data_IF_992585624007
#
_entry.id   IF_992585624007
#
_cell.length_a   1.000
_cell.length_b   1.000
_cell.length_c   1.000
_cell.angle_alpha   90.00
_cell.angle_beta   90.00
_cell.angle_gamma   90.00
#
_symmetry.space_group_name_H-M   'P 1'
#
loop_
_entity.id
_entity.type
_entity.pdbx_description
1 polymer ?
#
# COMPACT_ATOMS: atom_id res chain seq x y z
N UNK A 1 -5.18 19.81 2.78
CA UNK A 1 -5.68 19.31 0.89
C UNK A 1 -4.72 18.01 0.92
N UNK A 2 -5.20 17.00 0.96
CA UNK A 2 -4.39 16.03 0.68
C UNK A 2 -3.69 15.60 -0.26
N UNK A 3 -2.22 15.98 -0.54
CA UNK A 3 -1.65 15.70 -1.70
C UNK A 3 -0.80 14.61 -2.51
N UNK A 4 -2.11 13.52 -1.99
CA UNK A 4 -1.49 12.41 -2.48
C UNK A 4 -2.82 11.58 -3.20
N UNK A 5 -1.72 11.02 -4.65
CA UNK A 5 -2.46 10.23 -5.43
C UNK A 5 -3.85 9.61 -5.40
N UNK A 6 -4.82 9.63 -5.56
CA UNK A 6 -6.16 8.92 -5.21
C UNK A 6 -5.82 8.15 -5.74
N UNK A 7 -5.69 6.99 -4.85
CA UNK A 7 -5.08 5.41 -5.36
C UNK A 7 -6.31 4.54 -4.90
N UNK A 8 -6.76 3.38 -5.31
CA UNK A 8 -7.21 2.64 -5.05
C UNK A 8 -6.65 1.44 -4.11
N UNK A 9 -7.45 0.83 -3.64
CA UNK A 9 -6.91 -0.73 -2.08
C UNK A 9 -6.00 -1.73 -3.28
N UNK A 10 -6.69 -1.99 -4.39
CA UNK A 10 -6.33 -2.83 -5.51
C UNK A 10 -5.19 -2.12 -6.41
N UNK A 11 -4.57 -1.29 -6.32
CA UNK A 11 -3.27 -0.41 -6.50
C UNK A 11 -2.86 -0.47 -5.89
N UNK A 12 -2.52 0.14 -4.83
CA UNK A 12 -2.12 0.12 -3.52
C UNK A 12 -1.35 -1.44 -2.82
N UNK A 13 -1.99 -2.37 -3.13
CA UNK A 13 -1.75 -3.69 -3.18
C UNK A 13 -0.92 -4.23 -4.29
N UNK A 14 -0.90 -3.80 -5.79
CA UNK A 14 -0.24 -4.19 -6.56
C UNK A 14 1.14 -3.24 -6.48
N UNK A 15 1.57 -1.72 -6.09
CA UNK A 15 2.45 -1.52 -5.91
C UNK A 15 3.72 -1.81 -4.65
N UNK A 16 2.82 -2.91 -3.67
CA UNK A 16 3.42 -3.26 -2.87
C UNK A 16 4.03 -4.53 -2.48
N UNK A 17 3.46 -5.04 -4.14
CA UNK A 17 3.61 -6.56 -4.66
C UNK A 17 5.34 -6.07 -4.94
N UNK A 18 5.42 -5.14 -5.87
CA UNK A 18 6.45 -4.88 -6.67
C UNK A 18 7.09 -4.61 -5.95
N UNK A 19 7.03 -3.64 -4.66
CA UNK A 19 8.02 -3.44 -4.11
C UNK A 19 8.78 -4.53 -3.18
N UNK A 20 8.58 -5.58 -3.40
CA UNK A 20 8.68 -7.10 -3.02
C UNK A 20 7.99 -6.65 -1.32
N UNK A 21 6.98 -6.62 -1.51
CA UNK A 21 6.16 -7.14 -0.74
C UNK A 21 5.38 -8.83 -0.76
N UNK A 22 5.12 -9.24 0.03
CA UNK A 22 4.17 -10.79 0.22
C UNK A 22 3.16 -10.87 0.56
N UNK A 23 1.94 -11.24 -0.62
CA UNK A 23 0.88 -12.02 0.07
C UNK A 23 0.56 -12.85 0.92
N UNK A 24 0.40 -12.53 2.04
CA UNK A 24 0.00 -13.74 3.02
C UNK A 24 -1.00 -14.40 3.32
N UNK A 25 -2.59 -13.30 3.06
CA UNK A 25 -3.82 -13.89 3.25
C UNK A 25 -4.72 -12.80 2.88
N UNK A 26 -5.53 -13.40 2.67
CA UNK A 26 -7.13 -12.58 2.30
C UNK A 26 -7.52 -12.63 3.92
N UNK A 27 -7.84 -11.23 3.99
CA UNK A 27 -8.74 -10.93 5.75
C UNK A 27 -9.89 -10.33 5.00
N UNK A 28 -10.83 -10.52 5.80
CA UNK A 28 -12.68 -10.11 5.75
C UNK A 28 -12.19 -8.95 5.14
N UNK A 29 -11.37 -7.82 5.74
CA UNK A 29 -11.21 -6.15 5.12
C UNK A 29 -10.51 -6.21 4.29
N UNK A 30 -9.72 -7.31 3.70
CA UNK A 30 -8.76 -6.74 2.89
C UNK A 30 -7.74 -7.58 2.45
N UNK A 31 -6.75 -7.74 2.03
CA UNK A 31 -5.46 -8.30 1.74
C UNK A 31 -3.95 -8.25 2.78
N UNK A 32 -3.68 -8.85 3.58
CA UNK A 32 -2.42 -8.69 4.30
C UNK A 32 -1.07 -9.29 3.76
N UNK A 33 -0.89 -8.31 3.55
CA UNK A 33 0.65 -8.10 3.02
C UNK A 33 2.06 -8.05 4.12
N UNK A 34 3.03 -8.76 3.66
CA UNK A 34 4.18 -9.12 4.55
C UNK A 34 5.28 -8.36 3.92
N UNK A 35 6.10 -7.72 4.84
CA UNK A 35 7.76 -7.59 4.02
C UNK A 35 8.89 -7.96 5.54
N UNK A 36 10.10 -7.94 5.14
CA UNK A 36 10.94 -7.72 6.32
C UNK A 36 11.77 -6.46 6.11
N UNK A 37 11.77 -5.08 6.82
CA UNK A 37 12.51 -4.43 7.04
C UNK A 37 13.27 -4.16 7.87
N UNK A 38 14.74 -4.75 7.50
CA UNK A 38 15.81 -4.44 8.29
C UNK A 38 16.12 -5.97 9.14
N UNK A 39 16.03 -5.98 10.22
CA UNK A 39 15.75 -6.95 11.54
C UNK A 39 14.21 -7.34 12.07
N UNK A 40 13.14 -6.10 11.56
CA UNK A 40 11.59 -6.55 11.77
C UNK A 40 10.93 -7.22 10.69
N UNK A 41 10.24 -7.97 10.91
CA UNK A 41 8.67 -7.86 10.24
C UNK A 41 7.78 -7.02 10.61
N UNK A 42 7.46 -6.72 9.31
CA UNK A 42 6.08 -5.68 9.35
C UNK A 42 4.92 -6.14 8.52
N UNK A 43 3.69 -6.42 8.87
CA UNK A 43 2.34 -6.99 8.32
C UNK A 43 1.61 -5.63 8.30
N UNK A 44 0.59 -5.05 7.35
CA UNK A 44 -0.17 -4.53 6.92
C UNK A 44 -1.37 -5.06 6.20
N UNK A 45 -2.66 -4.87 6.43
CA UNK A 45 -3.78 -5.22 6.01
C UNK A 45 -4.40 -3.60 4.94
N UNK A 46 -4.48 -3.96 3.56
CA UNK A 46 -5.12 -3.12 2.42
C UNK A 46 -6.63 -3.55 2.19
N UNK A 47 -7.06 -2.53 2.03
CA UNK A 47 -8.61 -2.94 1.73
C UNK A 47 -8.68 -3.48 0.40
N UNK A 48 -9.05 -4.38 0.06
CA UNK A 48 -9.14 -4.82 -1.73
C UNK A 48 -10.14 -4.05 -2.00
N UNK A 49 -10.75 -2.99 -2.29
CA UNK A 49 -11.49 -2.01 -2.72
C UNK A 49 -11.16 -1.58 -4.39
N UNK A 50 -11.64 -1.60 -5.18
CA UNK A 50 -11.44 -0.48 -6.75
C UNK A 50 -11.98 0.88 -5.96
N UNK A 51 -12.67 1.14 -5.20
CA UNK A 51 -12.78 2.67 -5.35
C UNK A 51 -11.54 3.23 -4.12
N UNK A 52 -11.11 4.43 -4.68
CA UNK A 52 -10.26 5.32 -4.07
C UNK A 52 -9.99 5.11 -2.73
N UNK A 53 -8.73 4.46 -1.89
CA UNK A 53 -9.00 4.95 -0.10
C UNK A 53 -8.90 6.42 -0.10
N UNK A 54 -9.99 6.45 1.41
CA UNK A 54 -9.99 7.66 2.15
C UNK A 54 -8.57 7.90 2.39
N UNK A 55 -8.22 9.45 2.51
CA UNK A 55 -6.56 10.18 2.44
C UNK A 55 -5.99 9.44 4.14
N UNK A 56 -6.96 9.14 5.08
CA UNK A 56 -6.49 8.81 6.38
C UNK A 56 -6.24 7.79 6.11
N UNK A 57 -6.98 6.64 5.81
CA UNK A 57 -6.82 5.15 5.31
C UNK A 57 -5.55 4.88 4.90
N UNK A 58 -5.28 6.14 3.61
CA UNK A 58 -4.05 5.68 3.05
C UNK A 58 -3.05 6.01 3.40
N UNK A 59 -2.96 7.54 4.36
CA UNK A 59 -1.93 7.92 5.21
C UNK A 59 -1.68 6.60 6.05
N UNK A 60 -2.43 6.39 6.60
CA UNK A 60 -2.35 5.01 7.84
C UNK A 60 -1.52 4.29 7.38
N UNK A 61 -2.12 3.45 6.08
CA UNK A 61 -1.24 2.39 5.70
C UNK A 61 0.17 2.51 5.21
N UNK A 62 0.89 3.93 4.77
CA UNK A 62 2.08 5.03 4.49
C UNK A 62 2.44 4.79 5.78
N UNK A 63 2.23 5.12 6.55
CA UNK A 63 2.34 5.37 7.99
C UNK A 63 3.56 4.44 8.82
N UNK A 64 4.88 4.79 9.43
CA UNK A 64 5.60 4.43 10.16
C UNK A 64 5.13 2.60 10.40
N UNK A 65 4.13 2.92 11.45
CA UNK A 65 3.89 1.30 12.05
C UNK A 65 3.56 -0.02 10.55
N UNK A 66 3.49 0.61 9.72
CA UNK A 66 2.58 -0.22 8.70
C UNK A 66 3.05 -0.43 7.78
N UNK A 67 3.94 0.51 6.97
CA UNK A 67 4.72 0.26 5.50
C UNK A 67 5.73 0.86 5.54
N UNK A 68 6.40 1.71 6.11
CA UNK A 68 7.36 3.08 6.43
C UNK A 68 7.72 3.31 5.20
N UNK A 69 6.74 4.01 4.24
CA UNK A 69 6.92 4.45 2.67
C UNK A 69 7.04 5.81 2.86
N UNK A 70 5.50 6.35 4.21
CA UNK A 70 5.50 7.81 3.84
C UNK A 70 4.60 7.81 2.27
N UNK A 71 4.45 9.28 2.38
CA UNK A 71 3.63 10.01 0.72
C UNK A 71 5.52 9.91 -0.19
N UNK A 72 6.33 10.17 -0.03
CA UNK A 72 7.56 10.19 -0.49
C UNK A 72 7.95 8.64 -1.26
N UNK A 73 7.91 7.62 -0.01
CA UNK A 73 7.56 6.42 -0.76
C UNK A 73 6.56 5.93 -2.26
N UNK A 74 5.62 6.08 -1.60
CA UNK A 74 4.79 5.90 -2.18
C UNK A 74 4.59 6.76 -3.99
N UNK A 75 5.32 8.18 -3.85
CA UNK A 75 5.04 8.84 -5.23
C UNK A 75 6.17 8.20 -5.74
N UNK A 76 8.00 7.68 -4.77
CA UNK A 76 8.68 6.90 -5.95
C UNK A 76 8.45 6.06 -6.42
N UNK A 77 7.49 5.39 -5.85
CA UNK A 77 6.77 3.55 -6.57
C UNK A 77 6.16 3.66 -7.46
N UNK A 78 5.14 5.08 -7.58
CA UNK A 78 4.69 4.72 -8.62
C UNK A 78 5.54 5.51 -9.86
N UNK A 79 6.16 6.59 -9.42
CA UNK A 79 7.69 7.08 -10.58
C UNK A 79 7.75 5.94 -11.26
N UNK A 80 8.74 4.98 -10.57
CA UNK A 80 9.27 3.50 -10.86
C UNK A 80 8.68 3.01 -11.75
N UNK A 81 7.48 2.51 -10.91
CA UNK A 81 6.65 1.49 -11.67
C UNK A 81 5.92 2.29 -12.61
N UNK A 82 5.41 3.09 -12.56
CA UNK A 82 3.93 3.27 -13.30
C UNK A 82 2.96 3.21 -12.26
N UNK A 83 1.66 3.78 -12.59
CA UNK A 83 0.14 3.47 -11.91
C UNK A 83 -0.42 2.35 -12.08
N UNK A 84 -0.83 1.20 -11.90
CA UNK A 84 -0.90 0.15 -12.06
C UNK A 84 -2.39 0.25 -12.46
N UNK A 85 -2.71 -0.38 -13.53
CA UNK A 85 -4.56 -0.75 -13.81
C UNK A 85 -5.33 -0.99 -12.63
N UNK A 86 -6.62 -0.74 -12.10
CA UNK A 86 -7.60 -1.19 -11.25
C UNK A 86 -8.42 -2.66 -11.61
N UNK A 87 -8.14 -3.02 -12.73
CA UNK A 87 -8.77 -4.05 -12.99
C UNK A 87 -9.28 -5.30 -12.10
#
# INVERSE_FOLDING_TARGET
MSDLPAISGKQLIKLLLLDGWIEKRKAPHGIALYKRIGNRHIVTTVPDKKKSLPDGTLHAILGMKQTQLGRNGLLKLIEKQGMPSNE
#
